data_IF_470198698991
#
_entry.id   IF_470198698991
#
_cell.length_a   1.000
_cell.length_b   1.000
_cell.length_c   1.000
_cell.angle_alpha   90.00
_cell.angle_beta   90.00
_cell.angle_gamma   90.00
#
_symmetry.space_group_name_H-M   'P 1'
#
loop_
_entity.id
_entity.type
_entity.pdbx_description
1 polymer ?
#
# COMPACT_ATOMS: atom_id res chain seq x y z
N UNK A 1 -20.62 12.76 -11.62
CA UNK A 1 -19.48 11.85 -11.52
C UNK A 1 -19.20 11.37 -10.32
N UNK A 2 -18.98 9.96 -10.67
CA UNK A 2 -19.11 8.80 -9.54
C UNK A 2 -18.07 9.15 -8.73
N UNK A 3 -18.34 8.54 -7.14
CA UNK A 3 -17.63 9.77 -6.07
C UNK A 3 -16.49 8.22 -5.88
N UNK A 4 -15.45 8.82 -5.99
CA UNK A 4 -13.85 7.93 -5.58
C UNK A 4 -13.95 6.94 -4.47
N UNK A 5 -14.02 5.69 -4.88
CA UNK A 5 -14.42 4.96 -3.58
C UNK A 5 -13.17 4.34 -3.07
N UNK A 6 -12.97 4.23 -1.69
CA UNK A 6 -12.08 3.88 -0.68
C UNK A 6 -11.38 2.21 -0.96
N UNK A 7 -12.61 1.49 -1.67
CA UNK A 7 -12.06 0.31 -1.96
C UNK A 7 -11.47 -0.12 -4.11
N UNK A 8 -11.18 1.43 -4.30
CA UNK A 8 -11.08 0.99 -6.16
C UNK A 8 -9.59 0.79 -6.06
N UNK A 9 -9.12 1.10 -5.06
CA UNK A 9 -7.21 0.25 -5.10
C UNK A 9 -7.16 -1.13 -5.53
N UNK A 10 -7.80 -2.16 -5.37
CA UNK A 10 -7.70 -3.71 -5.67
C UNK A 10 -8.74 -4.01 -6.40
N UNK A 11 -10.56 -3.13 -6.80
CA UNK A 11 -11.40 -3.58 -7.66
C UNK A 11 -10.89 -4.13 -9.21
N UNK A 12 -11.05 -5.12 -9.46
CA UNK A 12 -11.04 -5.63 -10.64
C UNK A 12 -9.57 -5.56 -11.53
N UNK A 13 -8.44 -5.92 -10.19
CA UNK A 13 -6.98 -6.01 -10.75
C UNK A 13 -7.00 -7.30 -11.74
N UNK A 14 -6.14 -6.31 -13.40
CA UNK A 14 -6.08 -7.18 -14.25
C UNK A 14 -4.18 -6.88 -14.38
N UNK A 15 -3.75 -7.65 -14.44
CA UNK A 15 -2.45 -7.82 -14.23
C UNK A 15 -1.99 -7.60 -16.13
N UNK A 16 -2.27 -6.94 -16.66
CA UNK A 16 -2.40 -6.63 -18.61
C UNK A 16 -2.56 -5.01 -18.17
N UNK A 17 -3.66 -4.66 -17.12
CA UNK A 17 -3.93 -3.18 -16.90
C UNK A 17 -2.91 -2.58 -15.62
N UNK A 18 -2.10 -3.25 -14.95
CA UNK A 18 -1.64 -2.99 -14.09
C UNK A 18 -1.60 -1.38 -13.63
N UNK A 19 -0.66 -0.97 -14.31
CA UNK A 19 -0.19 0.30 -15.30
C UNK A 19 -1.59 1.83 -14.89
N UNK A 20 -2.74 1.10 -15.50
CA UNK A 20 -3.91 1.62 -15.35
C UNK A 20 -4.73 1.86 -13.74
N UNK A 21 -4.45 0.74 -13.21
CA UNK A 21 -4.86 0.35 -11.58
C UNK A 21 -4.20 0.97 -11.07
N UNK A 22 -2.96 1.02 -10.93
CA UNK A 22 -1.93 2.41 -10.12
C UNK A 22 -1.97 3.53 -10.31
N UNK A 23 -2.79 3.94 -11.42
CA UNK A 23 -3.25 5.36 -11.67
C UNK A 23 -4.25 5.64 -10.97
N UNK A 24 -5.52 4.65 -10.96
CA UNK A 24 -6.44 4.76 -10.31
C UNK A 24 -6.34 4.73 -9.36
N UNK A 25 -5.66 3.82 -8.29
CA UNK A 25 -5.78 3.83 -6.90
C UNK A 25 -4.48 5.10 -6.63
N UNK A 26 -3.73 5.97 -7.29
CA UNK A 26 -3.09 6.97 -6.83
C UNK A 26 -4.30 8.51 -6.61
N UNK A 27 -5.64 8.68 -7.25
CA UNK A 27 -6.51 9.14 -7.26
C UNK A 27 -7.34 8.88 -5.88
N UNK A 28 -7.05 7.51 -5.47
CA UNK A 28 -7.80 7.13 -4.03
C UNK A 28 -6.80 7.54 -3.21
N UNK A 29 -5.97 7.09 -3.26
CA UNK A 29 -4.45 8.14 -2.01
C UNK A 29 -4.36 9.55 -1.86
N UNK A 30 -5.22 9.87 -2.87
CA UNK A 30 -5.15 12.03 -2.77
C UNK A 30 -6.23 12.15 -2.30
N UNK A 31 -7.65 11.06 -2.81
CA UNK A 31 -9.02 11.91 -1.40
C UNK A 31 -8.56 10.93 -0.68
N UNK A 32 -8.32 10.03 -0.30
CA UNK A 32 -8.01 9.48 1.12
C UNK A 32 -6.50 9.54 1.80
N UNK A 33 -6.07 11.02 1.94
CA UNK A 33 -4.53 11.31 2.68
C UNK A 33 -4.31 10.59 3.50
N UNK A 34 -5.26 10.76 5.30
CA UNK A 34 -5.15 10.41 6.11
C UNK A 34 -5.47 9.10 6.48
N UNK A 35 -6.06 8.31 5.44
CA UNK A 35 -6.13 6.64 5.58
C UNK A 35 -5.13 5.99 5.10
N UNK A 36 -5.06 5.05 5.80
CA UNK A 36 -3.54 3.85 5.61
C UNK A 36 -4.00 2.70 4.86
N UNK A 37 -4.97 2.82 4.43
CA UNK A 37 -5.61 1.75 3.71
C UNK A 37 -5.20 1.60 2.17
N UNK A 38 -5.57 2.76 1.86
CA UNK A 38 -5.49 2.97 -0.09
C UNK A 38 -3.68 2.75 0.24
N UNK A 39 -3.05 3.31 0.88
CA UNK A 39 -1.66 3.28 0.91
C UNK A 39 -0.75 1.94 0.77
N UNK A 40 -1.60 1.03 1.49
CA UNK A 40 -1.90 -0.02 1.99
C UNK A 40 -2.09 -1.35 0.80
N UNK A 41 -2.92 -0.94 0.00
CA UNK A 41 -3.15 -1.27 -1.42
C UNK A 41 -2.50 -1.14 -2.52
N UNK A 42 -2.32 0.25 -2.45
CA UNK A 42 -1.09 0.14 -3.66
C UNK A 42 0.03 0.23 -3.36
N UNK A 43 0.80 -0.28 -2.40
CA UNK A 43 1.92 -1.36 -2.25
C UNK A 43 1.40 -2.46 -3.06
N UNK A 44 0.77 -3.08 -2.72
CA UNK A 44 0.31 -4.21 -3.66
C UNK A 44 0.72 -4.01 -4.44
N UNK A 45 -0.12 -3.14 -5.76
CA UNK A 45 -0.18 -2.69 -6.65
C UNK A 45 1.48 -2.48 -7.15
N UNK A 46 2.09 -1.62 -6.55
CA UNK A 46 3.31 -1.29 -6.80
C UNK A 46 4.80 -2.87 -6.88
N UNK A 47 4.50 -3.78 -6.01
CA UNK A 47 4.72 -4.61 -5.79
C UNK A 47 4.47 -6.02 -7.25
N UNK A 48 3.65 -6.02 -7.84
CA UNK A 48 2.84 -7.02 -8.67
C UNK A 48 3.88 -5.99 -9.84
N UNK A 49 3.92 -4.96 -10.06
CA UNK A 49 4.56 -3.96 -11.04
C UNK A 49 6.23 -3.96 -11.01
N UNK A 50 6.72 -4.75 -9.95
CA UNK A 50 8.12 -4.65 -9.54
C UNK A 50 8.91 -3.45 -8.88
N UNK A 51 8.03 -2.41 -8.71
CA UNK A 51 8.42 -1.20 -8.21
C UNK A 51 8.39 -1.14 -6.76
N UNK A 52 9.44 -1.55 -5.75
CA UNK A 52 9.69 -1.95 -4.73
C UNK A 52 9.92 -0.57 -4.10
N UNK A 53 10.76 -0.12 -4.93
CA UNK A 53 10.70 1.40 -4.16
C UNK A 53 9.30 2.21 -3.92
N UNK A 54 8.84 1.91 -4.87
CA UNK A 54 7.58 3.18 -4.18
C UNK A 54 6.43 2.05 -3.77
N UNK A 55 6.66 0.92 -3.66
CA UNK A 55 6.12 -0.16 -2.50
C UNK A 55 6.10 0.22 -1.35
N UNK A 56 7.11 0.13 -0.93
CA UNK A 56 8.22 0.46 0.28
C UNK A 56 8.03 1.83 1.06
N UNK A 57 7.72 2.55 0.13
CA UNK A 57 7.09 4.48 0.49
C UNK A 57 6.32 4.44 0.53
N UNK A 58 5.01 3.81 -0.09
CA UNK A 58 3.35 3.40 0.55
C UNK A 58 3.23 2.83 1.96
N UNK A 59 4.25 1.78 2.42
CA UNK A 59 4.03 1.00 3.63
C UNK A 59 4.63 2.02 4.67
N UNK A 60 5.56 2.69 4.71
CA UNK A 60 6.42 3.97 5.29
C UNK A 60 5.50 4.92 5.63
N UNK A 61 4.53 5.31 4.82
CA UNK A 61 3.62 6.38 4.73
C UNK A 61 2.22 5.64 5.33
N UNK A 62 2.21 4.59 5.52
CA UNK A 62 0.43 3.96 5.37
C UNK A 62 1.08 3.48 7.32
N UNK A 63 2.27 3.15 7.75
CA UNK A 63 2.49 2.84 8.74
C UNK A 63 2.91 3.77 9.75
N UNK A 64 3.31 5.34 9.68
CA UNK A 64 3.09 6.29 9.99
C UNK A 64 1.81 6.55 10.48
N UNK A 65 0.90 7.26 9.43
CA UNK A 65 -0.63 7.11 9.33
C UNK A 65 -0.97 6.03 10.68
N UNK A 66 -0.96 4.95 10.49
CA UNK A 66 -1.41 3.90 11.07
C UNK A 66 -1.33 4.24 12.86
N UNK A 67 0.18 4.36 13.14
CA UNK A 67 0.76 5.30 14.27
C UNK A 67 0.21 6.03 15.07
N UNK A 68 -0.51 7.11 14.07
CA UNK A 68 -1.16 8.16 14.87
C UNK A 68 -2.73 8.08 15.14
N UNK A 69 -3.21 7.03 14.68
CA UNK A 69 -4.86 6.68 14.85
C UNK A 69 -4.99 5.71 15.53
N UNK A 70 -5.81 6.12 16.64
CA UNK A 70 -6.37 5.17 18.02
C UNK A 70 -6.78 4.00 17.57
N UNK A 71 -5.58 3.22 18.72
CA UNK A 71 -6.05 1.45 18.15
C UNK A 71 -7.85 1.21 18.03
N UNK A 72 -8.73 1.45 18.31
CA UNK A 72 -10.13 1.50 18.33
C UNK A 72 -10.71 1.93 16.85
N UNK A 73 -9.46 2.93 16.05
CA UNK A 73 -10.47 3.59 15.15
C UNK A 73 -9.72 2.63 13.72
N UNK A 74 -8.85 2.11 14.15
CA UNK A 74 -7.63 1.17 12.85
C UNK A 74 -8.36 -0.34 12.96
N UNK A 75 -8.56 -0.55 11.52
CA UNK A 75 -8.96 -2.00 11.75
C UNK A 75 -7.11 -2.63 12.29
N UNK A 76 -7.75 -3.91 13.35
CA UNK A 76 -6.71 -4.42 14.08
C UNK A 76 -5.63 -5.21 12.92
N UNK A 77 -6.34 -5.72 11.99
CA UNK A 77 -5.37 -6.62 11.04
C UNK A 77 -4.71 -5.55 10.21
N UNK A 78 -5.39 -4.56 9.60
CA UNK A 78 -4.64 -3.88 8.58
C UNK A 78 -3.15 -3.15 9.54
N UNK A 79 -3.20 -2.55 10.57
CA UNK A 79 -2.31 -2.23 11.69
C UNK A 79 -1.21 -3.37 11.80
N UNK A 80 -1.73 -4.58 12.24
CA UNK A 80 -1.24 -5.93 12.03
C UNK A 80 0.03 -6.04 10.76
N UNK A 81 -0.71 -5.90 9.87
CA UNK A 81 -0.47 -5.56 8.07
C UNK A 81 0.83 -5.17 8.22
N UNK A 82 0.81 -3.96 8.01
CA UNK A 82 1.57 -2.95 7.97
C UNK A 82 2.34 -2.90 8.98
N UNK A 83 2.49 -3.23 9.85
CA UNK A 83 3.75 -3.72 11.19
C UNK A 83 4.20 -4.20 10.36
N UNK A 84 4.15 -5.80 9.93
CA UNK A 84 4.52 -7.26 9.79
C UNK A 84 5.32 -6.64 8.21
N UNK A 85 4.64 -5.80 7.21
CA UNK A 85 5.40 -5.71 5.55
C UNK A 85 5.87 -4.38 5.94
N UNK A 86 6.16 -3.46 6.46
CA UNK A 86 6.96 -2.33 6.71
C UNK A 86 8.11 -3.21 6.54
N UNK A 87 8.60 -3.98 7.62
CA UNK A 87 10.03 -4.35 7.87
C UNK A 87 10.45 -5.29 6.71
N UNK A 88 9.62 -5.29 5.81
CA UNK A 88 10.58 -6.55 4.28
C UNK A 88 11.33 -5.31 3.62
N UNK A 89 10.44 -4.19 4.17
CA UNK A 89 11.73 -2.43 3.37
C UNK A 89 12.74 -2.17 4.08
N UNK A 90 13.01 -2.87 4.83
CA UNK A 90 14.39 -2.36 5.77
C UNK A 90 15.77 -3.16 4.62
N UNK A 91 16.80 -2.39 4.60
CA UNK A 91 17.82 -2.57 3.93
C UNK A 91 18.79 -3.74 4.63
N UNK A 92 18.43 -4.16 5.90
CA UNK A 92 19.18 -5.47 6.61
C UNK A 92 17.97 -6.59 6.54
N UNK A 93 17.07 -6.86 5.99
CA UNK A 93 16.05 -8.01 5.58
C UNK A 93 16.31 -8.81 4.17
N UNK A 94 15.97 -10.08 4.28
CA UNK A 94 16.21 -10.78 3.21
C UNK A 94 16.14 -11.08 1.92
N UNK A 95 15.87 -9.70 1.37
CA UNK A 95 15.76 -9.43 0.00
C UNK A 95 17.03 -8.76 -0.67
N UNK A 96 18.37 -8.64 -0.01
CA UNK A 96 19.74 -8.45 -0.32
C UNK A 96 20.46 -9.72 -1.00
N UNK A 97 19.85 -10.83 -0.98
CA UNK A 97 20.51 -12.24 -1.63
C UNK A 97 20.66 -12.15 -2.64
N UNK A 98 21.63 -11.85 -3.84
CA UNK A 98 21.30 -12.51 -5.17
C UNK A 98 20.59 -13.81 -5.06
N UNK A 99 19.58 -14.06 -5.82
CA UNK A 99 19.28 -15.40 -6.52
C UNK A 99 20.46 -16.10 -6.80
N UNK A 100 20.82 -17.82 -6.82
CA UNK A 100 21.87 -18.17 -7.42
C UNK A 100 21.54 -18.56 -8.57
#
# INVERSE_FOLDING_TARGET
MEAIRRDACLRNVRLEQLQEQIKRCDAVVEAFPDDPAPRNDRYLLHSLAGNDKAACQDLRQAAKLAKAIPAERLDPQLRSDLEVRQQLCDPAGPAGAPAP
#
